data_IF_412112858189
#
_entry.id   IF_412112858189
#
_cell.length_a   1.000
_cell.length_b   1.000
_cell.length_c   1.000
_cell.angle_alpha   90.00
_cell.angle_beta   90.00
_cell.angle_gamma   90.00
#
_symmetry.space_group_name_H-M   'P 1'
#
loop_
_entity.id
_entity.type
_entity.pdbx_description
1 polymer ?
#
# COMPACT_ATOMS: atom_id res chain seq x y z
N UNK A 1 50.51 38.59 -43.30
CA UNK A 1 49.53 37.89 -44.18
C UNK A 1 49.84 36.29 -43.37
N UNK A 2 51.18 35.88 -42.92
CA UNK A 2 51.44 34.01 -42.19
C UNK A 2 50.39 34.16 -40.90
N UNK A 3 50.11 34.94 -40.25
CA UNK A 3 49.33 35.04 -39.06
C UNK A 3 48.39 34.34 -38.90
N UNK A 4 47.57 34.86 -40.23
CA UNK A 4 46.15 34.87 -40.32
C UNK A 4 45.90 33.18 -41.11
N UNK A 5 47.16 32.78 -41.73
CA UNK A 5 46.72 31.61 -42.34
C UNK A 5 46.80 30.85 -41.20
N UNK A 6 47.95 30.78 -40.17
CA UNK A 6 48.24 30.10 -39.12
C UNK A 6 46.50 29.73 -38.21
N UNK A 7 46.12 31.02 -37.78
CA UNK A 7 44.88 31.47 -37.05
C UNK A 7 43.32 30.47 -37.77
N UNK A 8 43.37 30.54 -39.40
CA UNK A 8 42.54 29.85 -40.12
C UNK A 8 42.86 28.38 -40.23
N UNK A 9 44.06 27.98 -40.02
CA UNK A 9 44.23 26.13 -39.91
C UNK A 9 44.07 25.88 -38.49
N UNK A 10 44.58 26.35 -37.15
CA UNK A 10 43.64 26.15 -36.12
C UNK A 10 42.63 26.22 -35.60
N UNK A 11 41.62 26.60 -36.21
CA UNK A 11 40.09 26.81 -36.33
C UNK A 11 39.50 25.82 -37.21
N UNK A 12 40.45 25.48 -38.28
CA UNK A 12 39.57 24.45 -38.90
C UNK A 12 39.85 22.85 -38.06
N UNK A 13 41.03 22.96 -37.80
CA UNK A 13 41.52 21.42 -36.58
C UNK A 13 40.57 21.56 -35.60
N UNK A 14 39.58 22.67 -35.00
CA UNK A 14 38.76 22.33 -33.78
C UNK A 14 37.69 22.11 -34.80
N UNK A 15 37.39 22.46 -35.69
CA UNK A 15 36.14 21.98 -36.22
C UNK A 15 35.80 20.50 -36.78
N UNK A 16 36.69 19.56 -36.83
CA UNK A 16 36.88 18.39 -37.04
C UNK A 16 36.90 17.41 -36.40
N UNK A 17 36.30 17.78 -34.66
CA UNK A 17 36.14 16.43 -33.62
C UNK A 17 34.43 16.21 -34.02
N UNK A 18 34.50 14.72 -35.10
CA UNK A 18 33.27 14.27 -35.33
C UNK A 18 32.34 13.96 -33.81
N UNK A 19 31.43 14.33 -33.08
CA UNK A 19 30.48 13.76 -32.40
C UNK A 19 30.89 12.66 -31.93
N UNK A 20 31.37 12.67 -31.23
CA UNK A 20 32.05 11.14 -30.16
C UNK A 20 30.17 10.39 -29.91
N UNK A 21 29.89 9.67 -31.04
CA UNK A 21 28.96 9.23 -30.88
C UNK A 21 29.20 8.11 -29.64
N UNK A 22 27.74 7.99 -28.99
CA UNK A 22 27.68 7.04 -27.69
C UNK A 22 28.09 5.59 -27.94
N UNK A 23 28.61 4.77 -27.61
CA UNK A 23 28.64 3.63 -27.53
C UNK A 23 27.27 2.82 -27.21
N UNK A 24 26.55 1.83 -27.26
CA UNK A 24 25.65 1.60 -26.61
C UNK A 24 25.48 1.17 -25.55
N UNK A 25 26.45 0.72 -24.76
CA UNK A 25 26.56 0.70 -23.06
C UNK A 25 25.79 2.28 -22.76
N UNK A 26 26.77 3.26 -23.46
CA UNK A 26 26.44 4.35 -22.84
C UNK A 26 24.91 4.99 -22.90
N UNK A 27 24.48 4.37 -24.04
CA UNK A 27 22.96 5.00 -24.25
C UNK A 27 22.37 4.27 -23.52
N UNK A 28 22.34 2.23 -22.59
CA UNK A 28 21.67 1.75 -22.55
C UNK A 28 22.15 2.46 -20.60
N UNK A 29 22.37 2.74 -20.04
CA UNK A 29 22.95 3.74 -18.99
C UNK A 29 22.28 4.83 -18.97
N UNK A 30 22.81 5.73 -19.96
CA UNK A 30 22.30 7.22 -19.84
C UNK A 30 20.92 6.95 -19.70
N UNK A 31 19.95 5.84 -20.59
CA UNK A 31 18.32 5.90 -20.53
C UNK A 31 18.34 5.27 -18.83
N UNK A 32 18.96 4.07 -18.66
CA UNK A 32 18.33 3.74 -17.40
C UNK A 32 18.42 4.77 -16.28
N UNK A 33 19.94 5.72 -15.82
CA UNK A 33 19.89 6.42 -14.79
C UNK A 33 18.92 7.71 -15.11
N UNK A 34 18.64 8.59 -16.61
CA UNK A 34 17.38 8.97 -16.52
C UNK A 34 15.77 8.59 -15.88
N UNK A 35 15.10 7.15 -16.57
CA UNK A 35 14.13 6.82 -16.16
C UNK A 35 14.36 6.57 -14.49
N UNK A 36 15.25 5.62 -14.07
CA UNK A 36 15.54 5.42 -12.47
C UNK A 36 15.33 7.27 -11.73
N UNK A 37 16.36 7.80 -12.38
CA UNK A 37 16.00 9.28 -11.57
C UNK A 37 14.41 10.08 -11.62
N UNK A 38 13.43 9.77 -13.04
CA UNK A 38 12.52 10.46 -12.79
C UNK A 38 11.45 9.75 -11.97
N UNK A 39 11.60 7.91 -11.96
CA UNK A 39 10.90 7.10 -10.84
C UNK A 39 11.29 7.65 -9.53
N UNK A 40 12.33 7.97 -9.06
CA UNK A 40 12.89 8.93 -7.64
C UNK A 40 12.07 10.04 -7.31
N UNK A 41 12.28 10.65 -8.67
CA UNK A 41 11.70 12.56 -8.70
C UNK A 41 10.31 12.22 -8.20
N UNK A 42 9.22 11.16 -8.98
CA UNK A 42 7.75 10.86 -8.75
C UNK A 42 7.51 10.66 -7.41
N UNK A 43 8.63 9.65 -7.05
CA UNK A 43 8.29 8.90 -5.54
C UNK A 43 8.54 9.93 -4.37
N UNK A 44 9.38 10.81 -4.50
CA UNK A 44 9.84 12.30 -3.84
C UNK A 44 8.53 13.47 -3.33
N UNK A 45 8.07 13.40 -5.04
CA UNK A 45 6.93 14.25 -4.57
C UNK A 45 5.64 13.70 -4.19
N UNK A 46 5.48 12.67 -4.41
CA UNK A 46 3.94 11.88 -3.71
C UNK A 46 4.44 12.25 -1.64
N UNK A 47 6.05 11.57 -1.59
CA UNK A 47 6.25 11.64 -0.19
C UNK A 47 6.69 13.12 0.69
N UNK A 48 6.54 13.79 0.16
CA UNK A 48 7.09 15.06 0.58
C UNK A 48 5.97 16.38 0.07
N UNK A 49 5.73 16.39 -0.71
CA UNK A 49 4.45 17.68 -1.38
C UNK A 49 3.12 16.94 -1.25
N UNK A 50 2.78 15.78 -1.20
CA UNK A 50 1.42 15.55 -1.83
C UNK A 50 0.52 14.99 -0.30
N UNK A 51 1.65 14.18 0.57
CA UNK A 51 1.07 13.81 1.76
C UNK A 51 -0.09 15.06 3.05
N UNK A 52 -1.07 14.55 3.04
CA UNK A 52 -1.77 15.02 4.08
C UNK A 52 -1.49 15.17 5.64
N UNK A 53 -1.12 13.81 5.42
CA UNK A 53 -0.68 13.85 7.36
C UNK A 53 -1.62 12.88 7.83
N UNK A 54 -3.25 12.21 7.37
CA UNK A 54 -3.51 11.27 7.63
C UNK A 54 -3.42 10.37 6.62
N UNK A 55 -3.15 9.46 7.44
CA UNK A 55 -2.41 7.88 6.55
C UNK A 55 -3.21 7.20 6.45
N UNK A 56 -4.75 6.99 6.69
CA UNK A 56 -5.49 6.96 5.27
C UNK A 56 -5.92 7.19 4.28
N UNK A 57 -6.09 8.56 4.44
CA UNK A 57 -6.20 9.56 3.06
C UNK A 57 -5.36 9.37 2.38
N UNK A 58 -4.01 9.14 2.83
CA UNK A 58 -2.41 9.40 2.23
C UNK A 58 -2.16 7.93 1.47
N UNK A 59 -2.82 6.55 2.19
CA UNK A 59 -2.43 5.27 1.52
C UNK A 59 -1.96 5.04 0.43
N UNK A 60 -3.19 5.53 -0.70
CA UNK A 60 -3.00 5.76 -1.88
C UNK A 60 -1.76 6.27 -2.34
N UNK A 61 -1.64 7.36 -2.03
CA UNK A 61 0.31 7.95 -2.43
C UNK A 61 1.21 7.29 -1.99
N UNK A 62 0.73 6.35 -0.40
CA UNK A 62 2.28 5.71 0.05
C UNK A 62 2.58 4.53 -0.69
N UNK A 63 1.01 4.09 -1.39
CA UNK A 63 1.69 2.80 -1.77
C UNK A 63 1.83 3.20 -3.24
N UNK A 64 1.56 4.36 -4.12
CA UNK A 64 1.95 4.51 -5.58
C UNK A 64 3.58 4.96 -5.48
N UNK A 65 4.13 5.81 -3.90
CA UNK A 65 5.51 6.02 -4.05
C UNK A 65 6.54 4.67 -3.91
N UNK A 66 5.45 3.71 -2.94
CA UNK A 66 6.40 2.82 -3.00
C UNK A 66 6.52 1.77 -4.45
N UNK A 67 5.56 1.56 -5.16
CA UNK A 67 5.78 1.07 -6.43
C UNK A 67 6.58 2.11 -7.50
N UNK A 68 7.05 3.13 -7.51
CA UNK A 68 7.84 3.81 -8.15
C UNK A 68 9.10 3.62 -7.27
N UNK A 69 9.36 3.59 -6.14
CA UNK A 69 10.80 3.16 -5.70
C UNK A 69 10.75 1.69 -6.04
N UNK A 70 10.43 0.88 -6.39
CA UNK A 70 10.81 -0.42 -6.66
C UNK A 70 10.64 -0.47 -7.72
N UNK A 71 9.84 0.06 -8.88
CA UNK A 71 10.26 0.33 -10.04
C UNK A 71 11.88 0.99 -10.39
N UNK A 72 11.97 1.98 -9.80
CA UNK A 72 13.55 2.22 -9.80
C UNK A 72 14.66 2.04 -9.65
N UNK A 73 14.64 0.67 -8.54
CA UNK A 73 15.27 -0.54 -8.43
C UNK A 73 15.50 -1.50 -9.65
N UNK A 74 14.45 -1.37 -10.23
CA UNK A 74 14.09 -2.98 -11.12
C UNK A 74 14.96 -2.23 -12.05
N UNK A 75 15.16 -0.95 -12.55
CA UNK A 75 15.35 -0.28 -14.13
C UNK A 75 16.89 -0.83 -14.42
N UNK A 76 17.94 -0.53 -13.21
CA UNK A 76 19.31 -1.27 -13.59
C UNK A 76 19.48 -2.19 -13.58
N UNK A 77 18.25 -3.31 -12.76
CA UNK A 77 18.43 -4.97 -13.11
C UNK A 77 17.86 -5.31 -14.74
N UNK A 78 17.24 -4.81 -14.92
CA UNK A 78 16.62 -4.60 -16.25
C UNK A 78 17.53 -4.71 -17.24
N UNK A 79 18.35 -3.67 -17.08
CA UNK A 79 19.40 -2.89 -18.10
C UNK A 79 20.65 -3.94 -17.96
N UNK A 80 20.37 -4.47 -17.19
CA UNK A 80 21.73 -5.61 -16.58
C UNK A 80 22.97 -4.85 -15.91
N UNK A 81 22.72 -3.46 -15.33
CA UNK A 81 23.46 -2.75 -15.04
C UNK A 81 23.79 -2.92 -13.32
N UNK A 82 24.91 -3.33 -12.65
CA UNK A 82 25.47 -4.25 -11.51
C UNK A 82 26.02 -2.83 -10.90
N UNK A 83 26.37 -2.74 -9.40
CA UNK A 83 26.90 -1.65 -8.49
C UNK A 83 25.91 -0.73 -8.53
N UNK A 84 24.91 -0.23 -9.01
CA UNK A 84 24.21 0.80 -8.91
C UNK A 84 23.67 1.29 -7.69
N UNK A 85 23.47 2.25 -6.92
CA UNK A 85 22.68 2.31 -6.07
C UNK A 85 22.41 4.12 -5.86
N UNK A 86 21.01 4.31 -5.66
CA UNK A 86 20.65 5.36 -5.43
C UNK A 86 20.55 5.90 -3.58
N UNK A 87 21.10 6.97 -3.48
CA UNK A 87 20.93 7.68 -1.81
C UNK A 87 19.63 8.36 -1.27
N UNK A 88 19.29 8.63 -2.99
CA UNK A 88 18.06 9.14 -2.39
C UNK A 88 16.71 8.46 -2.93
N UNK A 89 17.33 7.04 -3.51
CA UNK A 89 16.19 6.16 -3.31
C UNK A 89 16.54 5.42 -1.75
N UNK A 90 17.30 5.07 -1.55
CA UNK A 90 17.23 4.66 -0.07
C UNK A 90 16.35 5.72 1.03
N UNK A 91 17.11 6.96 0.95
CA UNK A 91 16.12 7.70 1.71
C UNK A 91 14.68 7.77 2.31
N UNK A 92 14.30 7.94 0.61
CA UNK A 92 12.82 8.13 0.71
C UNK A 92 12.13 6.59 0.57
N UNK A 93 12.94 5.07 0.93
CA UNK A 93 12.58 4.15 1.08
C UNK A 93 12.56 3.96 2.60
N UNK A 94 13.34 4.76 3.19
CA UNK A 94 13.56 4.55 4.36
C UNK A 94 12.26 5.58 4.97
N UNK A 95 12.28 6.39 4.72
CA UNK A 95 10.58 7.41 4.60
C UNK A 95 9.73 6.12 4.84
N UNK A 96 9.53 5.39 3.10
CA UNK A 96 8.37 4.72 3.28
C UNK A 96 8.15 3.60 4.98
N UNK A 97 9.23 3.08 5.16
CA UNK A 97 9.13 2.05 6.54
C UNK A 97 8.92 3.10 7.46
N UNK A 98 8.68 4.11 7.38
CA UNK A 98 8.12 4.64 9.22
C UNK A 98 7.19 4.81 8.79
N UNK A 99 5.90 4.39 8.13
CA UNK A 99 4.52 4.16 7.81
C UNK A 99 4.09 2.54 8.21
N UNK A 100 5.50 1.80 8.05
CA UNK A 100 4.96 0.57 8.20
C UNK A 100 4.14 0.13 9.27
N UNK A 101 5.03 0.79 10.85
CA UNK A 101 4.26 0.56 11.93
C UNK A 101 2.51 1.19 12.43
N UNK A 102 2.51 2.48 11.72
CA UNK A 102 1.07 2.76 11.42
C UNK A 102 0.01 2.07 10.59
N UNK A 103 0.32 1.48 9.56
CA UNK A 103 -0.21 0.72 8.66
C UNK A 103 -0.47 -0.40 9.30
N UNK A 104 0.09 -1.28 10.22
CA UNK A 104 0.27 -1.97 10.94
C UNK A 104 -0.99 -1.77 12.50
N UNK A 105 -0.60 -0.62 13.03
CA UNK A 105 -1.51 -0.27 13.84
C UNK A 105 -3.21 -0.13 13.60
N UNK A 106 -3.05 0.92 12.38
CA UNK A 106 -4.23 1.30 11.78
C UNK A 106 -5.01 -0.12 11.49
N UNK A 107 -4.72 -1.08 10.44
CA UNK A 107 -5.21 -2.30 10.29
C UNK A 107 -5.69 -2.67 11.46
N UNK A 108 -5.16 -3.18 12.39
CA UNK A 108 -5.52 -3.88 13.90
C UNK A 108 -6.70 -3.14 14.47
N UNK A 109 -6.84 -1.86 14.20
CA UNK A 109 -7.73 -0.76 14.70
C UNK A 109 -9.16 -1.10 14.18
N UNK A 110 -9.06 -1.59 12.29
CA UNK A 110 -10.07 -1.75 11.41
C UNK A 110 -10.32 -3.31 11.62
N UNK A 111 -9.88 -3.93 12.42
CA UNK A 111 -9.78 -5.35 11.99
C UNK A 111 -10.94 -5.40 13.39
N UNK A 112 -10.37 -4.89 14.66
CA UNK A 112 -11.44 -4.83 15.48
C UNK A 112 -12.80 -4.30 15.57
N UNK A 113 -12.79 -3.06 14.74
CA UNK A 113 -13.65 -2.09 14.62
C UNK A 113 -14.94 -3.51 13.64
N UNK A 114 -14.49 -3.85 12.54
CA UNK A 114 -15.23 -4.78 11.70
C UNK A 114 -15.67 -6.48 12.67
N UNK A 115 -14.80 -6.70 13.54
CA UNK A 115 -14.83 -7.84 14.07
C UNK A 115 -16.45 -7.37 15.59
N UNK A 116 -16.19 -5.94 16.38
CA UNK A 116 -17.23 -4.70 16.86
C UNK A 116 -18.52 -5.02 16.21
N UNK A 117 -18.48 -4.60 15.13
CA UNK A 117 -19.26 -4.63 14.16
C UNK A 117 -20.07 -5.74 13.54
N UNK A 118 -19.25 -7.09 13.50
CA UNK A 118 -20.47 -8.26 13.71
C UNK A 118 -20.55 -8.45 14.46
N UNK A 119 -20.29 -8.56 15.65
CA UNK A 119 -20.73 -8.76 16.83
C UNK A 119 -22.15 -7.74 17.57
N UNK A 120 -22.19 -6.88 16.71
CA UNK A 120 -23.35 -5.62 17.30
C UNK A 120 -24.38 -6.06 16.04
N UNK A 121 -24.26 -6.49 14.96
CA UNK A 121 -24.90 -6.87 14.10
C UNK A 121 -25.42 -8.40 14.21
N UNK A 122 -24.77 -9.39 14.92
CA UNK A 122 -25.45 -10.89 15.39
C UNK A 122 -26.66 -10.65 16.56
N UNK A 123 -26.12 -9.75 17.26
CA UNK A 123 -26.67 -9.22 18.56
C UNK A 123 -28.46 -8.93 17.95
N UNK A 124 -27.79 -7.83 17.26
CA UNK A 124 -29.47 -7.08 16.77
C UNK A 124 -30.40 -7.62 15.93
N UNK A 125 -29.83 -9.20 15.23
CA UNK A 125 -30.48 -10.09 14.82
C UNK A 125 -31.41 -11.06 15.86
N UNK A 126 -30.51 -11.40 16.88
CA UNK A 126 -31.06 -12.57 17.62
C UNK A 126 -31.88 -11.56 18.58
N UNK A 127 -31.60 -10.03 18.86
CA UNK A 127 -33.16 -9.21 19.85
C UNK A 127 -34.11 -8.77 18.80
N UNK A 128 -34.13 -9.18 17.74
CA UNK A 128 -35.42 -9.44 16.66
C UNK A 128 -36.33 -9.90 17.51
N UNK A 129 -37.55 -9.02 17.83
CA UNK A 129 -38.92 -9.41 18.42
C UNK A 129 -39.50 -11.47 16.80
N UNK A 130 -39.84 -11.68 17.36
CA UNK A 130 -40.67 -12.99 16.39
C UNK A 130 -42.07 -12.34 16.29
N UNK A 131 -42.47 -11.60 15.46
CA UNK A 131 -43.89 -11.01 15.01
C UNK A 131 -45.10 -11.82 15.33
N UNK A 132 -45.45 -11.24 16.26
CA UNK A 132 -46.73 -12.23 16.96
C UNK A 132 -47.57 -12.92 15.72
N UNK A 133 -47.95 -14.62 15.73
CA UNK A 133 -48.73 -15.17 14.80
C UNK A 133 -50.07 -15.29 14.34
N UNK A 134 -50.38 -13.53 14.58
CA UNK A 134 -51.70 -13.35 14.26
C UNK A 134 -51.42 -11.97 13.12
N UNK A 135 -51.64 -12.12 11.69
CA UNK A 135 -52.56 -10.89 11.20
C UNK A 135 -50.76 -10.10 10.34
N UNK A 136 -50.89 -9.72 9.50
CA UNK A 136 -49.94 -9.24 8.50
C UNK A 136 -48.24 -9.03 8.51
N UNK A 137 -48.36 -10.59 8.31
CA UNK A 137 -46.66 -10.55 8.05
C UNK A 137 -46.04 -9.59 6.75
N UNK A 138 -45.47 -8.60 7.60
CA UNK A 138 -44.57 -7.62 6.78
C UNK A 138 -43.24 -8.75 7.08
N UNK A 139 -42.91 -9.24 6.54
CA UNK A 139 -41.94 -10.70 6.36
C UNK A 139 -40.88 -10.18 7.25
N UNK A 140 -40.72 -10.90 8.25
CA UNK A 140 -38.97 -10.80 9.04
C UNK A 140 -38.31 -11.18 8.09
N UNK A 141 -38.36 -11.99 6.80
CA UNK A 141 -37.24 -12.17 5.95
C UNK A 141 -36.53 -10.66 5.54
N UNK A 142 -37.61 -10.09 5.07
CA UNK A 142 -37.16 -8.73 4.15
C UNK A 142 -36.73 -7.74 5.38
N UNK A 143 -36.87 -7.98 6.49
CA UNK A 143 -36.12 -7.14 7.44
C UNK A 143 -34.58 -7.65 7.77
N UNK A 144 -34.30 -8.90 8.00
CA UNK A 144 -33.22 -9.63 7.89
C UNK A 144 -32.55 -9.10 6.75
N UNK A 145 -32.74 -9.55 5.51
CA UNK A 145 -32.27 -9.13 4.19
C UNK A 145 -32.08 -7.33 4.36
N UNK A 146 -32.43 -6.53 4.70
CA UNK A 146 -32.44 -5.43 4.71
C UNK A 146 -31.52 -4.89 5.72
N UNK A 147 -30.98 -5.58 7.20
CA UNK A 147 -30.06 -5.45 8.13
C UNK A 147 -29.19 -5.57 7.34
N UNK A 148 -28.88 -7.04 6.65
CA UNK A 148 -27.66 -7.65 5.97
C UNK A 148 -26.93 -6.97 5.03
N UNK A 149 -27.67 -6.03 4.01
CA UNK A 149 -27.50 -5.23 3.36
C UNK A 149 -26.66 -4.02 4.23
N UNK A 150 -27.52 -3.54 5.24
CA UNK A 150 -26.71 -2.77 5.85
C UNK A 150 -25.47 -2.78 6.56
N UNK A 151 -25.37 -3.87 7.16
CA UNK A 151 -24.31 -4.53 7.50
C UNK A 151 -23.30 -4.76 6.47
N UNK A 152 -23.33 -4.93 5.87
CA UNK A 152 -22.09 -5.22 4.94
C UNK A 152 -22.05 -4.21 4.26
N UNK A 153 -22.17 -3.07 4.14
CA UNK A 153 -22.39 -1.79 3.57
C UNK A 153 -21.42 -1.26 4.69
N UNK A 154 -21.94 -0.92 5.76
CA UNK A 154 -21.22 -0.22 6.90
C UNK A 154 -19.49 -0.93 6.73
N UNK A 155 -19.81 -2.36 6.65
CA UNK A 155 -18.64 -3.22 7.27
C UNK A 155 -17.18 -2.53 6.06
N UNK A 156 -17.80 -2.66 4.46
CA UNK A 156 -17.40 -2.25 3.84
C UNK A 156 -16.59 -0.92 3.97
N UNK A 157 -17.56 -0.27 3.83
CA UNK A 157 -17.16 2.07 3.89
C UNK A 157 -16.10 1.45 4.71
N UNK A 158 -16.88 0.79 6.24
CA UNK A 158 -15.53 1.37 7.33
C UNK A 158 -14.42 0.88 7.67
N UNK A 159 -14.20 -0.79 6.82
CA UNK A 159 -13.02 -1.15 7.38
C UNK A 159 -12.52 -1.79 6.50
N UNK A 160 -13.26 -2.43 5.14
CA UNK A 160 -12.79 -3.40 4.42
C UNK A 160 -11.92 -2.95 3.11
N UNK A 161 -12.45 -1.90 2.56
CA UNK A 161 -11.71 -1.11 1.41
C UNK A 161 -10.71 -0.42 2.09
N UNK A 162 -10.35 0.00 3.18
CA UNK A 162 -9.61 0.02 3.78
C UNK A 162 -8.13 -0.51 4.15
N UNK A 163 -8.47 -1.54 4.82
CA UNK A 163 -8.04 -3.05 5.10
C UNK A 163 -6.88 -3.25 3.93
N UNK A 164 -7.78 -3.30 3.05
CA UNK A 164 -7.27 -3.66 1.38
C UNK A 164 -6.21 -2.96 1.30
N UNK A 165 -6.19 -2.01 0.76
CA UNK A 165 -5.14 -0.93 0.72
C UNK A 165 -3.85 -1.02 1.81
N UNK A 166 -4.20 -1.29 3.12
CA UNK A 166 -3.64 -1.17 4.30
C UNK A 166 -2.47 -2.69 3.84
N UNK A 167 -2.96 -4.02 3.36
CA UNK A 167 -2.60 -4.63 2.98
C UNK A 167 -1.35 -4.63 1.77
N UNK A 168 -1.87 -4.10 0.47
CA UNK A 168 -1.14 -3.34 -0.51
C UNK A 168 0.23 -3.05 -0.20
N UNK A 169 -0.27 -1.91 0.72
CA UNK A 169 0.95 -0.92 1.51
C UNK A 169 2.31 -2.38 2.06
N UNK A 170 1.66 -3.06 2.94
CA UNK A 170 2.75 -3.81 4.25
C UNK A 170 3.14 -5.06 3.25
N UNK A 171 3.27 -5.02 2.08
CA UNK A 171 3.98 -6.49 0.79
C UNK A 171 5.00 -6.31 1.48
N UNK A 172 5.97 -7.06 1.71
CA UNK A 172 7.46 -6.54 1.45
C UNK A 172 8.00 -5.92 2.56
N UNK A 173 6.68 -5.71 3.71
CA UNK A 173 7.36 -5.12 5.04
C UNK A 173 8.20 -6.38 5.55
N UNK A 174 9.38 -6.62 6.58
CA UNK A 174 9.93 -7.64 7.23
C UNK A 174 9.25 -7.62 8.54
N UNK A 175 9.47 -8.31 8.98
CA UNK A 175 8.51 -8.58 10.41
C UNK A 175 7.29 -10.09 10.59
N UNK A 176 6.94 -11.04 11.56
CA UNK A 176 6.39 -11.78 11.48
C UNK A 176 4.98 -11.34 12.01
N UNK A 177 4.95 -9.89 12.62
CA UNK A 177 3.90 -9.39 12.86
C UNK A 177 3.18 -8.51 11.61
N UNK A 178 3.93 -7.78 10.70
CA UNK A 178 2.93 -7.10 9.22
C UNK A 178 2.57 -8.65 8.89
N UNK A 179 3.79 -9.88 8.60
CA UNK A 179 2.55 -11.37 7.72
C UNK A 179 1.65 -12.11 8.70
N UNK A 180 1.61 -11.70 9.91
CA UNK A 180 0.15 -12.12 10.80
C UNK A 180 -0.61 -11.37 10.28
N UNK A 181 -0.56 -9.73 10.34
CA UNK A 181 -1.72 -8.79 9.95
C UNK A 181 -2.30 -9.38 8.53
N UNK A 182 -0.81 -9.13 7.65
CA UNK A 182 -1.94 -9.39 6.54
C UNK A 182 -2.91 -10.55 6.23
N UNK A 183 -2.40 -11.61 6.43
CA UNK A 183 -2.85 -12.90 6.75
C UNK A 183 -4.40 -12.99 7.41
N UNK A 184 -4.54 -12.05 8.44
CA UNK A 184 -5.96 -11.71 9.00
C UNK A 184 -6.37 -10.77 7.81
N UNK A 185 -6.07 -9.62 7.61
CA UNK A 185 -6.80 -8.68 5.96
C UNK A 185 -6.81 -9.63 5.25
N UNK A 186 -6.28 -10.34 4.91
CA UNK A 186 -7.03 -11.09 3.44
C UNK A 186 -8.02 -12.31 3.39
N UNK A 187 -7.77 -12.55 5.05
CA UNK A 187 -9.03 -13.23 5.04
C UNK A 187 -10.04 -13.20 5.93
N UNK A 188 -10.03 -11.56 6.49
CA UNK A 188 -11.23 -11.08 7.40
C UNK A 188 -12.29 -11.40 6.67
N UNK A 189 -13.13 -11.38 5.76
CA UNK A 189 -14.04 -11.66 5.30
C UNK A 189 -14.63 -13.25 5.86
N UNK A 190 -13.99 -14.20 5.66
CA UNK A 190 -14.13 -15.82 5.91
C UNK A 190 -13.90 -15.49 7.75
N UNK A 191 -12.94 -14.69 8.23
CA UNK A 191 -13.25 -14.58 9.75
C UNK A 191 -14.19 -14.03 10.61
N UNK A 192 -14.80 -12.83 9.59
CA UNK A 192 -16.29 -12.19 10.31
C UNK A 192 -17.40 -13.31 10.54
N UNK A 193 -17.50 -14.11 8.95
CA UNK A 193 -18.14 -15.13 8.93
C UNK A 193 -18.52 -16.22 9.33
N UNK A 194 -17.21 -16.88 10.38
CA UNK A 194 -17.07 -17.74 11.17
C UNK A 194 -17.58 -17.24 12.60
N UNK A 195 -16.89 -15.80 13.17
CA UNK A 195 -17.53 -15.06 14.28
C UNK A 195 -19.06 -14.68 14.14
N UNK A 196 -19.79 -14.60 13.41
CA UNK A 196 -20.97 -15.01 13.48
C UNK A 196 -22.01 -16.38 13.82
N UNK A 197 -20.94 -17.15 13.46
CA UNK A 197 -21.64 -18.85 13.78
C UNK A 197 -21.27 -19.95 14.32
N UNK A 198 -19.66 -19.16 14.95
CA UNK A 198 -19.26 -20.27 16.15
C UNK A 198 -18.38 -19.28 17.43
N UNK A 199 -19.24 -19.57 18.60
CA UNK A 199 -18.72 -18.68 19.88
C UNK A 199 -17.60 -18.87 20.17
N UNK A 200 -16.73 -20.05 19.83
CA UNK A 200 -15.80 -20.48 20.06
C UNK A 200 -14.84 -19.86 19.29
N UNK A 201 -14.74 -20.03 18.41
CA UNK A 201 -14.15 -19.32 17.21
C UNK A 201 -13.75 -17.65 17.10
N UNK A 202 -15.41 -17.11 17.52
CA UNK A 202 -15.48 -15.69 17.79
C UNK A 202 -14.27 -15.57 19.34
N UNK A 203 -14.07 -16.24 20.42
CA UNK A 203 -13.38 -15.95 21.61
C UNK A 203 -12.01 -16.26 21.42
N UNK A 204 -11.63 -17.20 20.13
CA UNK A 204 -10.16 -17.21 19.84
C UNK A 204 -9.84 -16.19 18.93
N UNK A 205 -10.67 -15.56 18.13
CA UNK A 205 -10.21 -14.25 17.25
C UNK A 205 -10.05 -13.07 18.37
N UNK A 206 -11.28 -12.87 19.18
CA UNK A 206 -10.82 -11.68 19.76
C UNK A 206 -9.39 -11.90 20.43
N UNK A 207 -9.34 -13.17 21.19
CA UNK A 207 -8.01 -13.20 21.71
C UNK A 207 -6.74 -13.06 20.65
N UNK A 208 -6.82 -13.79 19.59
CA UNK A 208 -5.72 -13.31 18.56
C UNK A 208 -5.42 -11.88 18.37
N UNK A 209 -6.41 -11.11 18.54
CA UNK A 209 -6.37 -9.35 18.16
C UNK A 209 -5.63 -8.83 19.27
N UNK A 210 -6.21 -9.25 20.52
CA UNK A 210 -5.36 -8.62 21.68
C UNK A 210 -3.82 -8.97 22.02
N UNK A 211 -3.51 -10.31 20.79
CA UNK A 211 -2.61 -11.08 21.31
C UNK A 211 -1.49 -10.07 20.16
N UNK A 212 -1.95 -9.48 19.21
CA UNK A 212 -1.53 -9.04 18.56
C UNK A 212 -1.28 -7.54 18.45
N UNK A 213 -2.37 -6.72 19.51
CA UNK A 213 -1.87 -5.34 19.74
C UNK A 213 -1.02 -5.22 20.99
N UNK A 214 -0.86 -6.19 21.61
CA UNK A 214 0.71 -6.74 22.87
C UNK A 214 1.80 -6.56 22.21
N UNK A 215 1.47 -7.45 20.77
CA UNK A 215 3.02 -7.59 19.71
C UNK A 215 3.55 -6.53 19.77
N UNK A 216 2.45 -5.48 18.95
CA UNK A 216 2.72 -4.18 18.44
C UNK A 216 2.74 -3.23 19.28
N UNK A 217 3.00 -3.10 20.84
CA UNK A 217 3.30 -2.68 21.81
C UNK A 217 4.47 -3.05 22.18
N UNK A 218 5.72 -3.98 21.98
CA UNK A 218 7.01 -4.11 22.49
C UNK A 218 8.06 -3.16 21.46
#
# INVERSE_FOLDING_TARGET
>A
MRLLFIALLASALLACSDPKELSESERRFNRATAQHSEQVQEARILLNEKLTGDFLSDINALIYAKEKLNSAESVFVKAKIVGMSSPEAEKLKAQLRKYELEAAKTSLSLLRTAFRTTIDFQKSVYDMPLAPVSGASLGSSSMIDYMGKQFNSSLESCCLSHLKNIEIFMRGAKGDIFYTLRKHIINVESDLTRVLSDDEYQRKYKQTLLDIEKELSK
#
